data_IF_420577713583
#
_entry.id   IF_420577713583
#
_cell.length_a   1.000
_cell.length_b   1.000
_cell.length_c   1.000
_cell.angle_alpha   90.00
_cell.angle_beta   90.00
_cell.angle_gamma   90.00
#
_symmetry.space_group_name_H-M   'P 1'
#
loop_
_entity.id
_entity.type
_entity.pdbx_description
1 polymer ?
#
# COMPACT_ATOMS: atom_id res chain seq x y z
N UNK A 1 28.68 5.54 51.73
CA UNK A 1 29.67 4.87 51.89
C UNK A 1 30.49 4.54 50.93
N UNK A 2 32.08 5.23 50.67
CA UNK A 2 33.00 5.04 49.97
C UNK A 2 32.68 5.80 48.45
N UNK A 3 33.42 7.05 48.93
CA UNK A 3 33.88 8.24 47.78
C UNK A 3 34.87 7.83 47.01
N UNK A 4 34.97 9.05 45.70
CA UNK A 4 36.23 9.52 45.69
C UNK A 4 36.84 9.05 44.19
N UNK A 5 37.70 10.07 43.72
CA UNK A 5 37.49 10.61 41.91
C UNK A 5 38.82 10.51 41.76
N UNK A 6 39.06 11.01 40.03
CA UNK A 6 39.96 11.63 39.65
C UNK A 6 39.81 12.31 38.96
N UNK A 7 39.62 14.20 39.07
CA UNK A 7 40.10 15.26 37.89
C UNK A 7 41.93 15.04 37.73
N UNK A 8 42.03 15.61 36.57
CA UNK A 8 43.15 16.26 35.78
C UNK A 8 42.71 17.25 34.51
N UNK A 9 42.35 18.90 34.82
CA UNK A 9 42.66 19.61 33.95
C UNK A 9 43.95 19.93 32.83
N UNK A 10 44.12 20.90 32.13
CA UNK A 10 44.86 21.35 31.58
C UNK A 10 44.56 21.78 29.55
N UNK A 11 44.71 23.36 29.82
CA UNK A 11 44.19 23.89 28.64
C UNK A 11 44.94 24.08 27.54
N UNK A 12 44.39 25.05 26.67
CA UNK A 12 44.58 25.60 25.37
C UNK A 12 46.01 25.07 25.14
N UNK A 13 45.59 25.81 23.59
CA UNK A 13 46.63 26.67 22.67
C UNK A 13 47.88 25.76 21.56
N UNK A 14 47.11 25.53 20.44
CA UNK A 14 47.92 25.98 19.03
C UNK A 14 47.25 25.78 18.01
N UNK A 15 46.87 27.33 17.17
CA UNK A 15 46.36 27.43 15.50
C UNK A 15 47.35 26.79 14.74
N UNK A 16 47.65 25.74 14.05
CA UNK A 16 48.15 25.65 12.80
C UNK A 16 47.51 25.23 11.28
N UNK A 17 47.66 26.25 10.27
CA UNK A 17 47.54 26.38 8.89
C UNK A 17 47.38 25.09 8.17
N UNK A 18 46.53 25.83 6.97
CA UNK A 18 46.31 24.81 6.38
C UNK A 18 47.87 24.30 5.22
N UNK A 19 48.35 22.75 5.19
CA UNK A 19 48.31 22.49 3.83
C UNK A 19 48.20 21.15 3.03
N UNK A 20 47.18 20.86 2.71
CA UNK A 20 47.27 19.73 1.81
C UNK A 20 45.68 19.81 1.17
N UNK A 21 45.97 20.58 0.03
CA UNK A 21 44.57 21.08 -1.40
C UNK A 21 45.06 20.16 -2.58
N UNK A 22 45.68 19.20 -2.61
CA UNK A 22 46.31 19.15 -4.01
C UNK A 22 46.55 17.63 -4.39
N UNK A 23 46.96 16.77 -3.49
CA UNK A 23 46.75 15.39 -3.59
C UNK A 23 45.47 14.90 -3.77
N UNK A 24 44.47 15.48 -3.01
CA UNK A 24 43.33 14.73 -3.15
C UNK A 24 42.20 15.31 -4.47
N UNK A 25 43.01 16.13 -5.27
CA UNK A 25 42.43 16.95 -6.09
C UNK A 25 43.07 16.01 -7.35
N UNK A 26 44.08 15.53 -7.58
CA UNK A 26 44.93 14.70 -8.65
C UNK A 26 44.19 13.00 -8.70
N UNK A 27 43.64 12.95 -7.02
CA UNK A 27 43.21 10.92 -7.03
C UNK A 27 41.86 11.27 -7.42
N UNK A 28 40.89 12.11 -7.08
CA UNK A 28 39.86 12.21 -7.68
C UNK A 28 39.63 12.78 -9.65
N UNK A 29 40.23 13.33 -9.86
CA UNK A 29 39.92 13.40 -11.30
C UNK A 29 40.49 11.83 -11.64
N UNK A 30 41.43 11.49 -11.14
CA UNK A 30 42.31 10.36 -11.98
C UNK A 30 41.18 9.29 -12.07
N UNK A 31 40.34 8.70 -10.87
CA UNK A 31 39.10 8.15 -10.63
C UNK A 31 37.98 8.62 -11.68
N UNK A 32 37.88 9.66 -11.90
CA UNK A 32 36.69 10.13 -12.75
C UNK A 32 37.23 9.93 -14.32
N UNK A 33 38.66 9.68 -14.84
CA UNK A 33 38.70 9.62 -16.04
C UNK A 33 38.94 8.36 -16.11
N UNK A 34 39.34 7.16 -15.32
CA UNK A 34 39.21 6.11 -15.18
C UNK A 34 37.47 5.56 -15.36
N UNK A 35 36.83 6.10 -14.60
CA UNK A 35 35.34 5.85 -14.91
C UNK A 35 34.87 6.37 -15.80
N UNK A 36 35.32 7.36 -16.78
CA UNK A 36 34.59 7.33 -18.08
C UNK A 36 35.95 6.65 -19.33
N UNK A 37 36.24 6.25 -18.85
CA UNK A 37 37.08 5.18 -19.87
C UNK A 37 36.23 3.70 -19.91
N UNK A 38 36.07 3.60 -18.33
CA UNK A 38 35.12 2.07 -18.64
C UNK A 38 34.16 2.30 -18.62
N UNK A 39 33.19 3.29 -18.79
CA UNK A 39 31.92 3.86 -19.46
C UNK A 39 31.81 3.39 -20.50
N UNK A 40 32.92 4.32 -21.70
CA UNK A 40 33.09 4.49 -22.83
C UNK A 40 33.09 3.32 -23.84
N UNK A 41 34.25 2.04 -22.66
CA UNK A 41 34.25 0.70 -23.17
C UNK A 41 32.88 -0.16 -23.21
N UNK A 42 32.00 0.48 -22.33
CA UNK A 42 30.93 -0.75 -22.07
C UNK A 42 30.19 -0.15 -22.90
N UNK A 43 29.80 0.97 -23.05
CA UNK A 43 28.88 1.35 -24.34
C UNK A 43 29.75 0.96 -25.66
N UNK A 44 30.41 1.24 -25.91
CA UNK A 44 31.70 0.82 -27.61
C UNK A 44 30.96 -0.86 -27.82
N UNK A 45 30.87 -1.78 -26.34
CA UNK A 45 30.90 -3.13 -26.60
C UNK A 45 29.32 -3.26 -27.27
N UNK A 46 28.92 -2.48 -26.00
CA UNK A 46 26.81 -3.34 -26.15
C UNK A 46 26.55 -2.63 -27.60
N UNK A 47 27.05 -1.11 -28.31
CA UNK A 47 26.99 -1.19 -29.13
C UNK A 47 27.00 -1.83 -30.41
N UNK A 48 28.52 -2.62 -30.43
CA UNK A 48 28.72 -3.44 -31.07
C UNK A 48 27.57 -4.44 -31.47
N UNK A 49 27.75 -5.72 -29.63
CA UNK A 49 26.52 -6.45 -29.77
C UNK A 49 25.24 -5.98 -30.29
N UNK A 50 25.12 -4.94 -30.32
CA UNK A 50 23.41 -4.07 -30.51
C UNK A 50 23.23 -4.68 -32.44
N UNK A 51 24.75 -3.94 -32.64
CA UNK A 51 24.79 -3.79 -34.03
C UNK A 51 24.63 -5.64 -34.62
N UNK A 52 25.02 -6.56 -34.17
CA UNK A 52 25.46 -7.95 -34.78
C UNK A 52 23.90 -8.18 -34.43
N UNK A 53 23.43 -8.27 -33.08
CA UNK A 53 21.92 -8.25 -32.70
C UNK A 53 21.31 -8.26 -34.05
N UNK A 54 21.09 -6.66 -34.37
CA UNK A 54 20.23 -5.82 -35.30
C UNK A 54 20.33 -6.79 -36.54
N UNK A 55 21.73 -7.21 -37.28
CA UNK A 55 21.90 -7.84 -38.41
C UNK A 55 21.50 -8.96 -38.42
N UNK A 56 21.74 -9.91 -37.59
CA UNK A 56 21.15 -11.14 -37.53
C UNK A 56 19.38 -11.04 -37.46
N UNK A 57 18.95 -10.17 -37.15
CA UNK A 57 17.67 -10.01 -37.11
C UNK A 57 17.04 -9.74 -38.41
N UNK A 58 17.77 -9.03 -38.93
CA UNK A 58 17.21 -8.46 -40.67
C UNK A 58 17.71 -9.81 -41.20
N UNK A 59 18.66 -10.77 -41.31
CA UNK A 59 18.70 -12.15 -41.91
C UNK A 59 17.73 -12.60 -41.69
N UNK A 60 17.34 -12.98 -40.65
CA UNK A 60 16.29 -13.71 -39.83
C UNK A 60 15.10 -13.24 -41.00
N UNK A 61 14.75 -12.26 -40.71
CA UNK A 61 13.57 -11.58 -41.89
C UNK A 61 13.62 -11.93 -43.07
N UNK A 62 14.66 -11.84 -43.66
CA UNK A 62 14.77 -12.17 -45.06
C UNK A 62 14.79 -13.68 -45.36
N UNK A 63 15.13 -14.54 -44.47
CA UNK A 63 15.02 -15.92 -44.57
C UNK A 63 13.03 -16.07 -44.57
N UNK A 64 12.96 -15.76 -43.84
CA UNK A 64 10.97 -15.41 -43.54
C UNK A 64 10.60 -15.18 -44.91
N UNK A 65 10.88 -13.73 -44.87
CA UNK A 65 10.53 -13.13 -47.08
C UNK A 65 10.79 -13.97 -47.97
N UNK A 66 11.66 -15.21 -48.09
CA UNK A 66 11.77 -15.88 -48.86
C UNK A 66 11.38 -17.00 -49.05
N UNK A 67 10.85 -17.66 -47.72
CA UNK A 67 10.10 -18.99 -47.86
C UNK A 67 8.87 -18.94 -47.54
N UNK A 68 7.84 -17.27 -48.04
CA UNK A 68 6.74 -16.95 -48.37
C UNK A 68 6.57 -17.03 -50.28
N UNK A 69 7.68 -17.94 -50.71
CA UNK A 69 7.39 -17.38 -52.63
C UNK A 69 7.58 -19.04 -53.13
N UNK A 70 7.75 -20.03 -52.00
CA UNK A 70 7.71 -21.00 -52.41
C UNK A 70 6.81 -21.59 -52.19
N UNK A 71 5.69 -22.15 -53.27
CA UNK A 71 4.35 -23.47 -53.50
C UNK A 71 4.52 -24.40 -52.77
N UNK A 72 3.36 -24.96 -52.21
CA UNK A 72 3.65 -26.52 -51.57
C UNK A 72 3.51 -27.61 -52.19
N UNK A 73 5.11 -28.20 -52.17
CA UNK A 73 5.26 -29.37 -52.75
C UNK A 73 4.18 -30.16 -52.71
N UNK A 74 4.12 -31.02 -54.04
CA UNK A 74 2.90 -32.51 -54.09
C UNK A 74 2.88 -33.50 -52.96
N UNK A 75 4.14 -33.19 -52.08
CA UNK A 75 4.05 -34.08 -51.03
C UNK A 75 2.97 -34.05 -50.09
N UNK A 76 2.54 -32.43 -49.57
CA UNK A 76 1.28 -32.53 -48.73
C UNK A 76 0.17 -32.89 -48.76
N UNK A 77 -0.40 -32.51 -50.51
CA UNK A 77 -1.93 -32.57 -51.21
C UNK A 77 -1.76 -34.73 -51.16
N UNK A 78 -0.80 -34.99 -50.65
CA UNK A 78 -0.87 -36.92 -50.50
C UNK A 78 -1.32 -37.21 -49.52
N UNK A 79 -0.42 -36.48 -48.45
CA UNK A 79 -1.04 -36.92 -46.76
C UNK A 79 -2.40 -36.80 -46.75
N UNK A 80 -3.06 -35.83 -47.27
CA UNK A 80 -4.07 -35.16 -47.25
C UNK A 80 -5.41 -36.18 -47.51
N UNK A 81 -4.75 -36.90 -48.79
CA UNK A 81 -5.91 -37.83 -49.62
C UNK A 81 -5.76 -39.50 -48.68
N UNK A 82 -4.48 -39.87 -47.93
CA UNK A 82 -4.70 -40.79 -47.30
C UNK A 82 -5.34 -40.69 -45.76
N UNK A 83 -5.23 -39.53 -45.41
CA UNK A 83 -5.63 -39.30 -44.03
C UNK A 83 -7.88 -39.55 -44.12
N UNK A 84 -8.20 -38.49 -45.24
CA UNK A 84 -9.44 -38.80 -45.69
C UNK A 84 -10.09 -40.55 -46.20
N UNK A 85 -9.70 -41.42 -46.23
CA UNK A 85 -9.51 -42.94 -46.43
C UNK A 85 -9.55 -44.03 -45.24
N UNK A 86 -9.13 -43.59 -44.36
CA UNK A 86 -9.30 -44.95 -43.32
C UNK A 86 -10.61 -43.67 -42.14
N UNK A 87 -11.35 -42.90 -42.39
CA UNK A 87 -12.71 -43.11 -41.48
C UNK A 87 -13.90 -43.58 -41.67
N UNK A 88 -13.65 -44.92 -42.42
CA UNK A 88 -15.12 -45.28 -42.90
C UNK A 88 -14.93 -46.94 -42.47
N UNK A 89 -14.25 -47.14 -42.04
CA UNK A 89 -14.73 -48.72 -41.46
C UNK A 89 -14.03 -48.83 -39.73
N UNK A 90 -15.23 -49.46 -39.12
CA UNK A 90 -15.23 -50.00 -37.87
C UNK A 90 -16.17 -49.54 -36.15
N UNK A 91 -16.92 -49.68 -36.58
CA UNK A 91 -17.66 -49.69 -35.58
C UNK A 91 -17.44 -51.35 -34.96
N UNK A 92 -17.02 -51.96 -33.81
CA UNK A 92 -17.31 -52.85 -33.28
C UNK A 92 -16.00 -53.59 -32.64
N UNK A 93 -15.24 -53.67 -31.75
CA UNK A 93 -14.68 -54.76 -30.28
C UNK A 93 -14.35 -54.04 -29.55
N UNK A 94 -14.76 -54.88 -28.36
CA UNK A 94 -14.59 -55.14 -27.16
C UNK A 94 -12.93 -55.00 -26.64
N UNK A 95 -12.40 -54.80 -25.36
CA UNK A 95 -10.94 -54.82 -24.59
C UNK A 95 -10.12 -55.93 -24.10
N UNK A 96 -8.58 -56.46 -24.38
CA UNK A 96 -8.69 -57.00 -23.43
C UNK A 96 -6.84 -56.39 -23.53
N UNK A 97 -6.35 -56.60 -22.32
CA UNK A 97 -5.44 -55.78 -21.61
C UNK A 97 -3.98 -56.79 -21.50
N UNK A 98 -2.95 -55.77 -22.27
CA UNK A 98 -1.76 -56.85 -22.57
C UNK A 98 -0.58 -55.27 -21.94
N UNK A 99 0.69 -55.94 -21.55
CA UNK A 99 1.72 -55.71 -20.72
C UNK A 99 3.08 -54.52 -21.42
N UNK A 100 3.56 -53.66 -21.33
CA UNK A 100 4.64 -52.68 -21.48
C UNK A 100 5.79 -53.58 -22.06
N UNK A 101 6.18 -52.89 -22.96
CA UNK A 101 7.90 -52.82 -23.15
C UNK A 101 7.99 -51.77 -24.22
N UNK A 102 8.70 -50.80 -23.82
CA UNK A 102 9.89 -49.48 -24.10
C UNK A 102 9.16 -48.71 -25.44
N UNK A 103 9.07 -47.19 -24.80
CA UNK A 103 9.92 -46.84 -26.05
C UNK A 103 9.02 -45.87 -26.84
N UNK A 104 9.05 -44.00 -25.94
CA UNK A 104 9.09 -42.88 -26.72
C UNK A 104 8.01 -42.03 -27.71
N UNK A 105 6.86 -41.14 -27.19
CA UNK A 105 7.00 -39.84 -27.45
C UNK A 105 5.51 -39.92 -27.49
N UNK A 106 5.18 -38.25 -27.18
CA UNK A 106 4.21 -37.35 -27.01
C UNK A 106 3.03 -37.61 -26.43
N UNK A 107 2.78 -36.92 -25.27
CA UNK A 107 1.79 -36.59 -24.53
C UNK A 107 1.88 -34.66 -24.68
N UNK A 108 0.86 -34.50 -25.47
CA UNK A 108 0.55 -33.15 -25.78
C UNK A 108 0.29 -32.32 -24.66
N UNK A 109 1.33 -31.81 -23.77
CA UNK A 109 0.98 -31.01 -22.63
C UNK A 109 1.09 -29.37 -22.93
N UNK A 110 0.11 -28.53 -22.57
CA UNK A 110 0.20 -27.38 -23.28
C UNK A 110 0.81 -26.48 -21.99
N UNK A 111 1.72 -26.35 -21.59
CA UNK A 111 2.16 -25.25 -20.52
C UNK A 111 2.96 -24.40 -21.05
N UNK A 112 2.13 -23.55 -20.94
CA UNK A 112 2.67 -21.92 -21.25
C UNK A 112 3.78 -21.77 -19.51
N UNK A 113 5.12 -21.97 -20.50
CA UNK A 113 5.96 -21.39 -19.00
C UNK A 113 6.37 -19.94 -19.07
N UNK A 114 5.96 -19.59 -17.79
CA UNK A 114 6.30 -18.60 -17.51
C UNK A 114 8.39 -18.40 -16.77
N UNK A 115 9.06 -17.68 -17.83
CA UNK A 115 10.67 -17.77 -17.20
C UNK A 115 10.65 -16.99 -15.86
N UNK A 116 10.55 -17.35 -14.89
CA UNK A 116 11.16 -16.63 -13.82
C UNK A 116 12.72 -16.51 -13.59
N UNK A 117 13.32 -15.41 -13.96
CA UNK A 117 15.19 -15.83 -14.05
C UNK A 117 15.51 -16.81 -12.66
N UNK A 118 16.67 -17.92 -13.42
CA UNK A 118 17.43 -18.72 -12.53
C UNK A 118 17.87 -18.33 -11.58
N UNK A 119 17.56 -18.31 -10.31
CA UNK A 119 18.55 -18.14 -9.27
C UNK A 119 19.78 -19.13 -9.21
N UNK A 120 20.94 -18.76 -9.05
CA UNK A 120 21.64 -18.84 -9.02
C UNK A 120 22.31 -19.55 -7.18
N UNK A 121 21.79 -20.95 -7.20
CA UNK A 121 22.32 -21.72 -5.50
C UNK A 121 23.41 -21.59 -5.59
N UNK A 122 24.55 -20.27 -5.21
CA UNK A 122 25.95 -21.07 -4.65
C UNK A 122 26.01 -21.49 -3.48
N UNK A 123 26.15 -22.86 -3.49
CA UNK A 123 26.08 -23.50 -2.40
C UNK A 123 27.43 -23.38 -1.50
N UNK A 124 26.63 -22.83 0.03
CA UNK A 124 27.61 -22.45 0.82
C UNK A 124 27.26 -23.64 2.19
N UNK A 125 28.34 -24.37 2.27
CA UNK A 125 28.26 -25.75 3.82
C UNK A 125 28.04 -25.10 4.89
N UNK A 126 27.22 -25.87 5.55
CA UNK A 126 26.53 -26.91 7.41
C UNK A 126 27.66 -25.80 8.03
N UNK A 127 26.78 -25.19 9.36
CA UNK A 127 26.27 -25.52 10.42
C UNK A 127 25.80 -24.97 11.32
N UNK A 128 25.28 -25.41 12.64
CA UNK A 128 24.23 -25.05 13.40
C UNK A 128 24.86 -24.45 14.68
N UNK A 129 23.41 -23.49 15.10
CA UNK A 129 23.57 -22.47 16.12
C UNK A 129 24.33 -21.18 16.11
N UNK A 130 24.08 -19.74 16.71
CA UNK A 130 23.08 -19.63 17.52
C UNK A 130 22.51 -18.85 17.40
N UNK A 131 21.46 -17.99 17.97
CA UNK A 131 20.80 -16.55 18.22
C UNK A 131 21.59 -15.15 18.56
N UNK A 132 20.82 -14.75 17.33
CA UNK A 132 21.46 -12.97 17.30
C UNK A 132 20.36 -12.21 16.81
N UNK A 133 19.62 -11.03 17.41
CA UNK A 133 19.17 -10.23 16.73
C UNK A 133 20.27 -9.32 16.07
N UNK A 134 20.55 -8.99 14.93
CA UNK A 134 21.26 -7.86 14.34
C UNK A 134 20.60 -7.25 13.44
N UNK A 135 19.93 -6.28 12.96
CA UNK A 135 19.92 -5.38 11.81
C UNK A 135 21.29 -5.15 11.24
N UNK A 136 21.17 -5.83 9.77
CA UNK A 136 22.19 -4.69 8.98
C UNK A 136 21.85 -4.60 7.85
N UNK A 137 21.80 -3.05 7.25
CA UNK A 137 21.80 -2.56 6.31
C UNK A 137 22.58 -2.85 5.40
N UNK A 138 21.94 -3.35 4.03
CA UNK A 138 22.56 -2.84 3.00
C UNK A 138 21.59 -2.62 1.90
N UNK A 139 21.66 -1.59 1.29
CA UNK A 139 20.67 -0.76 0.74
C UNK A 139 21.08 -1.21 -1.28
N UNK A 140 20.34 -2.17 -1.84
CA UNK A 140 20.68 -1.82 -3.70
C UNK A 140 19.60 -1.35 -4.19
N UNK A 141 20.16 0.22 -4.30
CA UNK A 141 19.11 1.01 -5.32
C UNK A 141 19.30 -0.33 -6.59
N UNK A 142 17.60 0.43 -7.37
CA UNK A 142 17.68 -0.14 -8.92
C UNK A 142 16.62 1.04 -9.42
N UNK A 143 17.18 1.96 -10.06
CA UNK A 143 16.54 3.32 -11.11
C UNK A 143 16.28 2.06 -11.95
N UNK A 144 14.84 2.38 -11.82
CA UNK A 144 14.04 1.91 -13.21
C UNK A 144 13.50 3.44 -14.32
N UNK A 145 14.10 3.53 -14.94
CA UNK A 145 13.88 4.92 -15.85
C UNK A 145 13.13 3.86 -17.15
N UNK A 146 12.22 4.41 -17.35
CA UNK A 146 11.26 4.18 -17.97
C UNK A 146 11.30 5.03 -18.99
N UNK A 147 12.44 5.26 -20.23
CA UNK A 147 12.67 5.73 -21.22
C UNK A 147 11.31 5.19 -22.11
N UNK A 148 11.13 5.71 -23.27
CA UNK A 148 10.31 5.48 -24.96
C UNK A 148 9.48 4.24 -25.02
N UNK A 149 8.05 5.60 -24.99
CA UNK A 149 6.94 4.61 -26.47
C UNK A 149 6.89 6.66 -26.89
N UNK A 150 7.94 7.30 -27.29
CA UNK A 150 7.59 8.59 -28.65
C UNK A 150 8.23 8.16 -29.78
N UNK A 151 7.39 7.75 -30.86
CA UNK A 151 8.07 7.76 -31.91
C UNK A 151 6.78 7.96 -32.95
N UNK A 152 6.80 8.91 -33.73
CA UNK A 152 6.26 9.37 -34.87
C UNK A 152 4.66 10.01 -34.52
N UNK A 153 4.93 11.14 -34.51
CA UNK A 153 3.90 12.53 -35.10
C UNK A 153 3.87 13.67 -35.03
N UNK A 154 5.51 13.88 -35.01
CA UNK A 154 6.42 15.41 -35.19
C UNK A 154 6.10 15.83 -36.38
N UNK A 155 5.00 15.59 -37.44
CA UNK A 155 5.18 16.70 -38.17
C UNK A 155 3.56 17.51 -39.03
N UNK A 156 2.44 17.20 -37.92
CA UNK A 156 1.73 18.44 -38.55
C UNK A 156 1.09 19.14 -37.91
N UNK A 157 1.76 19.41 -36.67
CA UNK A 157 0.83 20.78 -35.55
C UNK A 157 1.66 21.80 -35.34
N UNK A 158 2.25 22.66 -36.87
CA UNK A 158 2.58 23.76 -36.56
C UNK A 158 1.88 25.20 -36.95
N UNK A 159 0.51 25.14 -37.24
CA UNK A 159 -0.39 26.13 -37.67
C UNK A 159 -1.87 26.23 -37.19
N UNK A 160 -1.81 26.19 -35.65
CA UNK A 160 -2.84 27.00 -35.13
C UNK A 160 -2.07 27.21 -33.76
N UNK A 161 -1.72 28.16 -33.26
CA UNK A 161 -1.56 28.81 -31.81
C UNK A 161 -2.30 30.44 -31.89
N UNK A 162 -3.71 30.22 -31.89
CA UNK A 162 -4.87 31.04 -31.19
C UNK A 162 -4.66 31.40 -30.30
N UNK A 163 -4.17 32.10 -29.65
CA UNK A 163 -4.47 32.40 -28.01
C UNK A 163 -5.92 32.61 -27.67
N UNK A 164 -6.75 31.78 -27.05
CA UNK A 164 -8.10 31.97 -26.16
C UNK A 164 -7.77 33.05 -24.99
N UNK A 165 -8.07 33.76 -24.81
CA UNK A 165 -7.69 34.24 -23.60
C UNK A 165 -8.43 34.22 -22.14
N UNK A 166 -7.59 34.56 -20.95
CA UNK A 166 -7.80 34.35 -19.66
C UNK A 166 -9.45 34.65 -19.61
N UNK A 167 -10.09 33.73 -19.33
CA UNK A 167 -10.97 33.39 -18.19
C UNK A 167 -10.76 32.79 -17.01
N UNK A 168 -10.74 32.71 -16.32
CA UNK A 168 -10.66 31.86 -14.84
C UNK A 168 -12.14 31.04 -14.91
N UNK A 169 -12.44 29.87 -15.62
CA UNK A 169 -13.15 29.07 -15.72
C UNK A 169 -13.10 28.20 -14.23
N UNK A 170 -13.17 28.39 -12.96
CA UNK A 170 -13.39 27.66 -12.09
C UNK A 170 -14.09 26.42 -12.35
N UNK A 171 -13.07 25.47 -12.86
CA UNK A 171 -13.25 24.78 -12.98
C UNK A 171 -13.99 23.05 -11.60
N UNK A 172 -15.04 23.50 -10.93
CA UNK A 172 -15.51 22.53 -10.08
C UNK A 172 -15.84 21.33 -10.90
N UNK A 173 -14.94 20.43 -10.66
CA UNK A 173 -14.91 19.45 -10.88
C UNK A 173 -15.99 18.92 -10.19
N UNK A 174 -16.81 18.34 -10.78
CA UNK A 174 -18.17 17.58 -9.62
C UNK A 174 -17.38 16.02 -9.31
N UNK A 175 -17.19 15.82 -7.76
CA UNK A 175 -16.66 14.77 -7.51
C UNK A 175 -17.83 13.23 -8.13
N UNK A 176 -17.11 12.36 -8.17
CA UNK A 176 -17.96 11.12 -9.04
C UNK A 176 -18.52 10.54 -8.02
N UNK A 177 -19.72 9.84 -8.56
CA UNK A 177 -20.57 9.25 -7.65
C UNK A 177 -20.71 8.14 -7.82
N UNK A 178 -20.14 7.30 -9.09
CA UNK A 178 -19.84 5.90 -9.12
C UNK A 178 -18.53 5.56 -9.92
N UNK A 179 -18.07 4.28 -9.84
CA UNK A 179 -17.08 3.66 -10.42
C UNK A 179 -17.73 3.10 -12.52
N UNK A 180 -17.04 3.01 -12.96
CA UNK A 180 -16.92 2.63 -14.43
C UNK A 180 -17.90 1.77 -14.73
N UNK A 181 -17.37 0.17 -13.77
CA UNK A 181 -17.95 -1.13 -13.65
C UNK A 181 -17.73 -1.41 -11.88
N UNK A 182 -19.06 -2.65 -11.71
CA UNK A 182 -19.26 -3.05 -10.40
C UNK A 182 -18.16 -3.91 -9.78
N UNK A 183 -17.90 -4.43 -8.94
CA UNK A 183 -16.89 -5.20 -8.27
C UNK A 183 -16.99 -6.60 -8.97
N UNK A 184 -15.90 -6.85 -9.15
CA UNK A 184 -15.41 -8.45 -9.85
C UNK A 184 -16.35 -9.72 -9.07
N UNK A 185 -16.61 -10.56 -9.29
CA UNK A 185 -17.01 -11.94 -8.94
C UNK A 185 -15.69 -12.56 -8.49
N UNK A 186 -15.76 -12.71 -7.35
CA UNK A 186 -14.37 -13.68 -7.02
C UNK A 186 -14.79 -14.60 -6.34
N UNK A 187 -15.66 -15.50 -6.17
CA UNK A 187 -15.75 -16.79 -6.21
C UNK A 187 -15.27 -17.68 -6.67
N UNK A 188 -14.48 -17.75 -7.58
CA UNK A 188 -13.50 -18.26 -8.23
C UNK A 188 -11.90 -18.05 -7.32
N UNK A 189 -11.76 -17.56 -6.89
CA UNK A 189 -10.20 -17.04 -5.89
C UNK A 189 -10.56 -17.84 -5.00
N UNK A 190 -9.96 -19.01 -4.61
CA UNK A 190 -9.57 -19.81 -3.44
C UNK A 190 -8.54 -18.50 -2.15
N UNK A 191 -9.07 -17.88 -1.37
CA UNK A 191 -8.05 -17.45 -0.17
C UNK A 191 -7.64 -18.29 0.46
N UNK A 192 -7.82 -19.50 0.67
CA UNK A 192 -7.47 -20.38 1.66
C UNK A 192 -6.41 -21.68 0.45
N UNK A 193 -5.89 -21.33 -0.62
CA UNK A 193 -4.84 -22.23 -1.63
C UNK A 193 -3.55 -20.74 -1.23
N UNK A 194 -3.91 -19.51 -0.97
CA UNK A 194 -3.10 -18.40 -1.29
C UNK A 194 -2.46 -18.61 0.11
N UNK A 195 -3.24 -18.13 1.33
CA UNK A 195 -2.87 -18.60 2.57
C UNK A 195 -2.08 -19.45 3.35
N UNK A 196 -2.79 -20.84 2.95
CA UNK A 196 -2.31 -22.04 2.80
C UNK A 196 -1.18 -22.33 2.64
N UNK A 197 -0.54 -21.88 1.40
CA UNK A 197 1.27 -21.68 0.78
C UNK A 197 1.86 -21.16 1.39
N UNK A 198 1.64 -20.01 2.65
CA UNK A 198 1.95 -18.51 2.78
C UNK A 198 1.79 -18.52 4.60
N UNK A 199 1.37 -19.32 5.07
CA UNK A 199 1.55 -19.84 6.21
C UNK A 199 3.08 -19.58 7.45
N UNK A 200 2.88 -19.12 7.82
CA UNK A 200 4.51 -18.71 8.97
C UNK A 200 4.91 -17.80 8.30
N UNK A 201 4.76 -17.22 6.65
CA UNK A 201 4.98 -16.22 5.98
C UNK A 201 4.64 -14.43 6.79
N UNK A 202 5.30 -13.45 6.53
CA UNK A 202 4.95 -12.40 6.65
C UNK A 202 3.44 -12.21 5.56
N UNK A 203 2.64 -11.98 5.19
CA UNK A 203 1.58 -12.05 4.82
C UNK A 203 1.49 -10.30 3.78
N UNK A 204 2.30 -9.52 4.27
CA UNK A 204 2.88 -8.00 3.66
C UNK A 204 3.36 -8.42 2.52
N UNK A 205 4.51 -9.62 2.42
CA UNK A 205 5.31 -10.39 1.72
C UNK A 205 4.26 -11.31 0.09
N UNK A 206 3.00 -11.77 0.45
CA UNK A 206 2.02 -12.03 -0.53
C UNK A 206 1.61 -11.90 -1.22
N UNK A 207 1.57 -12.07 -2.63
CA UNK A 207 1.41 -11.27 -4.00
C UNK A 207 -0.42 -11.89 -3.62
N UNK A 208 -1.16 -10.98 -3.85
CA UNK A 208 -2.76 -11.43 -3.43
C UNK A 208 -3.34 -10.78 -5.63
N UNK A 209 -4.33 -12.04 -5.76
CA UNK A 209 -4.95 -11.88 -7.02
C UNK A 209 -5.68 -9.95 -6.94
N UNK A 210 -5.14 -10.04 -8.02
CA UNK A 210 -6.01 -8.58 -8.34
C UNK A 210 -7.36 -8.10 -7.87
N UNK A 211 -8.25 -9.41 -8.26
CA UNK A 211 -9.83 -9.37 -7.97
C UNK A 211 -9.83 -9.39 -6.50
N UNK A 212 -8.83 -9.29 -5.40
CA UNK A 212 -9.24 -9.60 -4.00
C UNK A 212 -8.94 -8.25 -3.63
N UNK A 213 -8.35 -7.00 -4.37
CA UNK A 213 -8.03 -5.93 -4.11
C UNK A 213 -9.32 -4.98 -4.23
N UNK A 214 -9.04 -3.92 -3.27
CA UNK A 214 -10.15 -2.81 -4.11
C UNK A 214 -9.32 -2.09 -4.45
N UNK A 215 -10.16 -1.18 -5.81
CA UNK A 215 -9.32 -0.13 -6.61
C UNK A 215 -8.94 1.27 -5.38
N UNK A 216 -8.02 0.72 -4.30
CA UNK A 216 -7.35 2.00 -3.59
C UNK A 216 -5.87 1.42 -3.13
N UNK A 217 -5.34 2.40 -3.02
CA UNK A 217 -3.72 1.83 -1.99
C UNK A 217 -3.90 2.29 -0.43
N UNK A 218 -2.91 2.24 0.04
CA UNK A 218 -2.76 2.10 1.89
C UNK A 218 -2.83 4.31 1.79
N UNK A 219 -2.13 4.56 0.93
CA UNK A 219 -1.85 6.47 1.30
C UNK A 219 -3.64 7.00 0.66
N UNK A 220 -4.37 6.16 -0.03
CA UNK A 220 -5.97 7.02 0.21
C UNK A 220 -6.58 6.43 1.01
N UNK A 221 -6.42 5.42 1.76
CA UNK A 221 -6.70 4.70 3.27
C UNK A 221 -6.62 5.92 4.08
N UNK A 222 -5.23 6.32 3.96
CA UNK A 222 -4.75 7.58 5.40
C UNK A 222 -5.80 8.83 4.80
N UNK A 223 -5.72 8.91 3.77
CA UNK A 223 -7.12 10.09 3.53
C UNK A 223 -8.08 9.91 4.01
N UNK A 224 -8.92 8.65 3.82
CA UNK A 224 -10.07 8.67 4.13
C UNK A 224 -10.72 8.45 5.51
N UNK A 225 -9.24 8.71 6.34
CA UNK A 225 -9.60 9.22 8.10
C UNK A 225 -9.87 10.83 8.26
N UNK A 226 -9.86 11.26 7.18
CA UNK A 226 -10.28 12.49 7.28
C UNK A 226 -11.82 12.83 6.29
N UNK A 227 -12.58 11.23 6.38
CA UNK A 227 -13.95 11.62 6.07
C UNK A 227 -14.33 12.48 7.01
N UNK A 228 -14.76 12.65 8.47
CA UNK A 228 -15.06 13.16 9.23
C UNK A 228 -14.26 14.36 10.02
N UNK A 229 -13.42 14.96 9.10
CA UNK A 229 -12.34 16.51 9.46
C UNK A 229 -13.67 17.50 10.01
N UNK A 230 -14.29 17.77 9.63
CA UNK A 230 -15.81 19.07 10.60
C UNK A 230 -15.47 18.41 12.05
N UNK A 231 -15.55 17.60 12.33
CA UNK A 231 -15.22 17.34 13.82
C UNK A 231 -13.99 18.04 14.49
N UNK A 232 -13.06 18.02 13.52
CA UNK A 232 -11.63 18.69 14.39
C UNK A 232 -11.66 20.99 14.03
N UNK A 233 -12.40 20.88 13.04
CA UNK A 233 -13.26 21.93 12.88
C UNK A 233 -13.94 22.59 13.91
N UNK A 234 -15.00 21.64 14.30
CA UNK A 234 -16.03 22.16 15.60
C UNK A 234 -15.19 22.51 17.09
N UNK A 235 -14.19 21.34 17.27
CA UNK A 235 -12.83 21.39 17.71
C UNK A 235 -12.26 22.46 17.86
N UNK A 236 -11.62 23.13 16.94
CA UNK A 236 -10.84 24.25 16.97
C UNK A 236 -11.29 25.93 17.54
N UNK A 237 -13.12 25.88 17.93
CA UNK A 237 -13.97 26.65 18.32
C UNK A 237 -14.24 26.53 19.55
N UNK A 238 -14.10 25.45 20.31
CA UNK A 238 -14.89 24.89 21.34
C UNK A 238 -13.67 25.58 22.31
N UNK A 239 -13.66 26.45 23.74
CA UNK A 239 -13.01 27.01 24.34
C UNK A 239 -12.81 26.14 25.70
N UNK A 240 -13.12 25.03 25.60
CA UNK A 240 -13.47 23.86 26.85
C UNK A 240 -12.53 23.01 26.74
N UNK A 241 -11.11 22.81 27.13
CA UNK A 241 -10.30 21.22 26.61
C UNK A 241 -10.68 20.26 26.97
N UNK A 242 -12.35 20.22 27.77
CA UNK A 242 -12.84 19.03 28.49
C UNK A 242 -13.40 18.79 26.84
N UNK A 243 -14.32 19.63 26.14
CA UNK A 243 -14.77 19.29 25.17
C UNK A 243 -14.34 19.20 24.53
N UNK A 244 -13.63 20.04 23.73
CA UNK A 244 -12.54 19.81 22.41
C UNK A 244 -12.21 18.00 22.32
N UNK A 245 -11.35 17.58 23.66
CA UNK A 245 -11.48 16.36 23.17
C UNK A 245 -12.45 15.24 23.11
N UNK A 246 -14.19 15.99 23.44
CA UNK A 246 -14.38 14.61 22.98
C UNK A 246 -14.88 14.71 21.89
N UNK A 247 -14.81 15.75 20.95
CA UNK A 247 -14.61 16.33 19.18
C UNK A 247 -13.79 15.42 18.65
N UNK A 248 -12.38 15.58 19.63
CA UNK A 248 -11.21 15.16 19.25
C UNK A 248 -10.91 13.38 19.29
N UNK A 249 -11.76 12.65 20.17
CA UNK A 249 -12.28 11.15 20.33
C UNK A 249 -13.35 10.72 19.59
N UNK A 250 -13.74 11.75 19.44
CA UNK A 250 -15.05 11.48 17.79
C UNK A 250 -14.46 10.96 16.41
N UNK A 251 -13.42 12.21 16.25
CA UNK A 251 -12.82 11.97 15.25
C UNK A 251 -11.89 10.60 15.30
N UNK A 252 -10.91 10.65 16.20
CA UNK A 252 -10.44 9.40 16.52
C UNK A 252 -11.01 7.96 16.15
N UNK A 253 -12.29 7.82 16.64
CA UNK A 253 -13.40 6.89 16.45
C UNK A 253 -13.36 6.51 14.97
N UNK A 254 -13.72 7.74 14.35
CA UNK A 254 -14.57 7.99 12.83
C UNK A 254 -13.86 7.07 11.94
N UNK A 255 -12.63 7.32 11.94
CA UNK A 255 -11.30 6.63 11.11
C UNK A 255 -11.61 5.14 11.08
N UNK A 256 -12.16 4.71 12.05
CA UNK A 256 -12.83 3.10 12.17
C UNK A 256 -14.26 2.84 11.41
N UNK A 257 -15.02 3.73 10.74
CA UNK A 257 -16.37 3.62 10.02
C UNK A 257 -16.59 2.90 9.01
N UNK A 258 -15.31 3.33 7.94
CA UNK A 258 -15.52 3.03 6.70
C UNK A 258 -14.98 1.52 6.39
N UNK A 259 -14.29 0.98 7.61
CA UNK A 259 -13.61 -0.85 7.50
C UNK A 259 -15.20 -1.34 7.44
N UNK A 260 -16.37 -1.33 8.55
CA UNK A 260 -17.17 -1.96 8.55
C UNK A 260 -17.65 -2.61 7.27
N UNK A 261 -17.72 -1.92 6.09
CA UNK A 261 -18.32 -2.35 5.03
C UNK A 261 -17.39 -2.91 3.66
N UNK A 262 -15.99 -2.66 4.17
CA UNK A 262 -15.07 -3.13 3.17
C UNK A 262 -14.17 -4.45 4.73
N UNK A 263 -14.59 -5.34 5.39
CA UNK A 263 -14.08 -6.12 5.87
C UNK A 263 -13.33 -6.87 5.24
N UNK A 264 -13.40 -7.15 3.76
CA UNK A 264 -12.85 -8.02 2.90
C UNK A 264 -12.47 -7.93 2.07
N UNK A 265 -11.70 -6.63 1.99
CA UNK A 265 -10.81 -5.43 0.94
C UNK A 265 -9.51 -5.32 1.43
N UNK A 266 -8.73 -5.62 0.30
CA UNK A 266 -7.01 -5.07 0.51
C UNK A 266 -6.70 -3.99 -0.21
N UNK A 267 -6.49 -3.16 0.29
CA UNK A 267 -6.10 -2.10 -0.79
C UNK A 267 -4.96 -2.62 -0.74
N UNK A 268 -4.29 -1.89 -2.21
CA UNK A 268 -2.66 -1.88 -2.54
C UNK A 268 -1.71 -1.65 -1.71
N UNK A 269 -0.64 -2.32 -2.11
CA UNK A 269 -0.03 -1.62 -1.26
C UNK A 269 1.09 -1.16 -2.13
N UNK A 270 1.61 0.04 -2.23
CA UNK A 270 1.91 1.31 -2.75
C UNK A 270 3.48 0.76 -3.21
N UNK A 271 4.22 1.38 -4.16
CA UNK A 271 5.38 0.97 -4.57
C UNK A 271 6.09 2.12 -3.59
N UNK A 272 7.36 2.05 -3.50
CA UNK A 272 8.49 3.08 -2.97
C UNK A 272 8.41 4.30 -3.25
N UNK A 273 8.19 5.53 -2.83
CA UNK A 273 8.16 6.93 -3.63
C UNK A 273 6.91 6.89 -4.22
N UNK A 274 5.85 6.36 -3.90
CA UNK A 274 4.51 6.16 -4.72
C UNK A 274 3.70 7.21 -3.69
N UNK A 275 3.05 8.61 -4.42
CA UNK A 275 2.56 9.70 -3.68
C UNK A 275 1.05 9.50 -4.19
N UNK A 276 0.31 10.31 -2.65
CA UNK A 276 -1.58 10.67 -3.31
C UNK A 276 -1.39 11.53 -2.57
N UNK A 277 -2.06 12.35 -2.83
CA UNK A 277 -2.79 14.25 -2.80
C UNK A 277 -4.30 14.25 -2.76
N UNK A 278 -4.83 14.85 -1.91
CA UNK A 278 -6.56 15.08 -1.94
C UNK A 278 -6.08 16.98 -1.54
N UNK A 279 -6.82 17.88 -2.76
CA UNK A 279 -7.16 18.97 -2.17
C UNK A 279 -9.16 18.82 -1.99
N UNK A 280 -8.95 19.18 -0.92
CA UNK A 280 -10.79 18.78 -0.93
C UNK A 280 -11.43 20.18 -0.04
N UNK A 281 -11.45 20.63 -1.35
CA UNK A 281 -11.81 22.43 -0.84
C UNK A 281 -13.17 22.77 -0.08
N UNK A 282 -13.82 21.56 -0.48
CA UNK A 282 -15.51 21.39 -0.05
C UNK A 282 -14.76 21.31 1.63
N UNK A 283 -14.17 20.67 2.12
CA UNK A 283 -13.73 20.26 3.38
C UNK A 283 -13.07 21.37 3.99
N UNK A 284 -12.26 22.32 3.61
CA UNK A 284 -11.06 23.34 3.65
C UNK A 284 -9.70 22.28 4.32
N UNK A 285 -9.38 21.28 3.55
CA UNK A 285 -7.90 20.93 3.53
C UNK A 285 -7.08 20.08 2.42
N UNK A 286 -5.93 20.66 2.56
CA UNK A 286 -4.66 19.82 1.72
C UNK A 286 -4.15 18.79 2.35
N UNK A 287 -4.21 17.39 1.65
CA UNK A 287 -3.81 16.42 2.41
C UNK A 287 -2.70 15.78 1.50
N UNK A 288 -1.43 15.45 1.51
CA UNK A 288 -0.43 14.70 1.31
C UNK A 288 0.33 13.61 1.87
N UNK A 289 0.61 12.44 1.00
CA UNK A 289 1.21 11.07 1.50
C UNK A 289 1.62 10.53 0.73
N UNK A 290 2.76 9.77 1.04
CA UNK A 290 4.37 9.15 0.42
C UNK A 290 4.48 7.63 1.26
N UNK A 291 4.52 6.99 0.21
CA UNK A 291 4.88 5.35 0.64
C UNK A 291 6.45 5.90 1.08
N UNK A 292 6.67 5.60 2.51
CA UNK A 292 8.40 6.02 2.66
C UNK A 292 8.95 5.28 2.96
N UNK A 293 8.70 4.07 2.80
CA UNK A 293 9.43 2.95 2.91
C UNK A 293 8.76 1.45 2.42
N UNK A 294 9.30 0.67 1.60
CA UNK A 294 8.73 -0.28 1.54
C UNK A 294 9.41 -1.60 2.32
N UNK A 295 9.96 -2.40 3.20
CA UNK A 295 10.77 -3.09 3.55
C UNK A 295 11.53 -2.21 4.81
N UNK A 296 10.32 -2.46 5.98
CA UNK A 296 8.82 -2.85 6.33
C UNK A 296 8.43 -1.76 5.16
N UNK A 297 7.17 -1.51 4.94
CA UNK A 297 6.08 -1.12 4.38
C UNK A 297 5.81 0.05 5.07
N UNK A 298 6.00 1.67 5.27
CA UNK A 298 5.62 2.42 5.69
C UNK A 298 5.14 3.85 4.93
N UNK A 299 3.76 4.15 5.47
CA UNK A 299 3.33 5.39 4.76
C UNK A 299 3.19 6.32 5.21
N UNK A 300 3.83 7.39 4.95
CA UNK A 300 3.91 8.59 5.63
C UNK A 300 2.30 9.63 5.04
N UNK A 301 1.86 10.65 6.08
CA UNK A 301 1.10 11.32 5.77
C UNK A 301 0.52 12.62 6.74
N UNK A 302 0.46 13.53 5.84
CA UNK A 302 0.35 15.10 6.11
C UNK A 302 -1.24 15.78 5.56
N UNK A 303 -1.91 16.68 6.22
CA UNK A 303 -2.74 17.32 5.69
C UNK A 303 -2.84 18.76 6.45
N UNK A 304 -2.86 19.89 6.22
CA UNK A 304 -3.16 21.01 6.69
C UNK A 304 -4.47 21.65 6.13
N UNK A 305 -4.88 22.58 6.99
CA UNK A 305 -6.19 23.23 6.95
C UNK A 305 -6.31 24.52 7.66
N UNK A 306 -6.91 25.59 7.71
CA UNK A 306 -7.11 26.37 8.01
C UNK A 306 -7.09 26.48 10.00
N UNK A 307 -7.61 25.27 9.89
CA UNK A 307 -7.87 25.06 11.91
C UNK A 307 -7.50 23.86 12.20
N UNK A 308 -6.72 23.15 11.55
CA UNK A 308 -6.08 22.05 11.97
C UNK A 308 -4.88 21.77 10.94
N UNK A 309 -3.98 20.39 11.60
CA UNK A 309 -2.56 20.18 11.03
C UNK A 309 -3.12 18.38 11.62
N UNK A 310 -2.97 17.66 11.20
CA UNK A 310 -3.20 15.99 11.14
C UNK A 310 -1.98 15.19 10.30
N UNK A 311 -1.41 14.52 11.04
CA UNK A 311 -0.47 13.75 10.48
C UNK A 311 -0.26 13.00 11.36
N UNK A 312 0.63 11.50 10.41
CA UNK A 312 0.81 10.48 10.86
C UNK A 312 2.06 9.36 10.13
N UNK A 313 2.65 8.54 10.20
CA UNK A 313 3.64 7.65 10.02
C UNK A 313 2.61 6.13 10.29
N UNK A 314 2.51 5.19 9.35
CA UNK A 314 2.17 4.00 9.58
C UNK A 314 2.63 3.07 8.69
N UNK A 315 2.71 1.59 10.30
CA UNK A 315 3.05 0.33 9.58
C UNK A 315 2.06 -0.37 9.88
N UNK A 316 1.70 -1.18 8.72
CA UNK A 316 0.88 -2.75 8.99
C UNK A 316 1.36 -3.54 9.28
N UNK A 317 1.63 -4.27 10.76
CA UNK A 317 1.75 -5.84 10.90
C UNK A 317 0.67 -6.78 10.70
N UNK A 318 0.89 -7.29 10.04
CA UNK A 318 -0.38 -8.05 9.61
C UNK A 318 -0.08 -9.74 10.06
N UNK A 319 -0.77 -10.60 11.33
CA UNK A 319 -0.30 -11.74 11.50
C UNK A 319 -1.84 -12.95 11.11
N UNK A 320 -1.85 -13.90 10.80
CA UNK A 320 -2.48 -14.89 10.04
C UNK A 320 -2.75 -15.98 11.34
N UNK A 321 -4.15 -16.23 11.95
CA UNK A 321 -4.73 -16.84 13.07
C UNK A 321 -5.84 -18.43 12.22
N UNK A 322 -5.27 -18.43 10.93
CA UNK A 322 -6.11 -19.68 10.86
C UNK A 322 -7.35 -18.88 10.22
N UNK A 323 -8.03 -18.96 11.02
CA UNK A 323 -9.21 -18.52 10.33
C UNK A 323 -9.67 -16.69 10.18
N UNK A 324 -8.63 -16.28 10.61
CA UNK A 324 -9.04 -14.55 10.73
C UNK A 324 -7.43 -14.13 11.00
N UNK A 325 -7.32 -12.63 10.23
CA UNK A 325 -6.31 -12.19 10.12
C UNK A 325 -6.35 -11.03 11.19
N UNK A 326 -5.38 -10.99 11.96
CA UNK A 326 -5.34 -9.76 12.85
C UNK A 326 -4.14 -8.66 12.31
N UNK A 327 -4.79 -7.49 11.99
CA UNK A 327 -4.00 -6.53 11.83
C UNK A 327 -3.62 -5.47 12.83
N UNK A 328 -1.93 -5.30 13.02
CA UNK A 328 -1.64 -4.31 14.03
C UNK A 328 -1.27 -3.13 13.29
N UNK A 329 -1.79 -1.80 13.28
CA UNK A 329 -1.04 -0.77 13.13
C UNK A 329 0.09 -0.33 14.12
N UNK A 330 1.49 -0.03 13.66
CA UNK A 330 2.62 0.73 14.50
C UNK A 330 2.58 1.86 14.04
N UNK A 331 2.76 2.81 14.93
CA UNK A 331 2.94 4.37 14.09
C UNK A 331 1.37 5.01 15.74
N UNK A 332 1.97 6.60 15.36
CA UNK A 332 1.14 7.46 16.32
C UNK A 332 0.34 8.50 15.22
N UNK A 333 -0.89 8.86 15.84
CA UNK A 333 -1.37 10.03 14.83
C UNK A 333 -1.59 11.37 16.00
N UNK A 334 -1.13 12.30 15.12
CA UNK A 334 -1.16 13.29 15.42
C UNK A 334 -2.04 14.62 14.95
N UNK A 335 -2.82 15.36 15.91
CA UNK A 335 -3.45 16.41 15.37
C UNK A 335 -3.43 17.66 16.20
N UNK A 336 -2.58 19.08 15.54
CA UNK A 336 -2.58 20.42 16.30
C UNK A 336 -3.77 21.11 15.87
N UNK A 337 -4.30 21.77 17.11
CA UNK A 337 -5.29 22.94 17.03
C UNK A 337 -4.66 24.17 16.83
N UNK A 338 -4.17 25.09 16.25
CA UNK A 338 -3.46 25.82 15.94
C UNK A 338 -4.00 27.33 17.33
N UNK A 339 -5.43 27.34 17.07
CA UNK A 339 -6.25 28.17 17.18
C UNK A 339 -5.70 28.03 19.40
N UNK A 340 -5.76 27.39 19.47
CA UNK A 340 -5.71 26.82 21.19
C UNK A 340 -3.87 26.57 21.37
N UNK A 341 -3.33 26.29 20.19
CA UNK A 341 -2.37 25.26 20.30
C UNK A 341 -2.23 24.60 21.42
N UNK A 342 -2.95 23.59 21.22
CA UNK A 342 -3.34 21.95 21.41
C UNK A 342 -2.17 21.29 20.30
N UNK A 343 -1.93 20.21 21.08
CA UNK A 343 -1.07 18.84 20.01
C UNK A 343 -1.57 17.49 20.37
N UNK A 344 -2.58 17.35 20.16
CA UNK A 344 -2.99 16.09 20.44
C UNK A 344 -2.67 14.64 19.46
N UNK A 345 -2.13 13.55 20.35
CA UNK A 345 -1.62 11.83 19.99
C UNK A 345 -2.16 11.05 20.37
N UNK A 346 -2.26 10.46 19.46
CA UNK A 346 -3.31 8.91 19.87
C UNK A 346 -2.43 7.55 19.16
N UNK A 347 -2.46 6.86 19.93
CA UNK A 347 -2.53 5.22 19.01
C UNK A 347 -3.76 4.56 18.78
N UNK A 348 -3.02 3.55 17.56
CA UNK A 348 -4.65 2.81 17.22
C UNK A 348 -4.40 1.79 17.59
N UNK A 349 -5.66 0.90 17.15
CA UNK A 349 -6.05 -0.06 17.84
C UNK A 349 -5.81 -1.39 16.76
N UNK A 350 -5.65 -2.70 17.09
CA UNK A 350 -5.82 -3.63 16.61
C UNK A 350 -7.32 -3.94 16.11
N UNK A 351 -7.09 -4.27 14.40
CA UNK A 351 -8.36 -4.91 13.66
C UNK A 351 -7.83 -6.25 13.60
N UNK A 352 -9.29 -7.33 13.46
CA UNK A 352 -9.14 -8.78 13.00
C UNK A 352 -10.38 -9.06 12.01
N UNK A 353 -10.48 -9.47 10.95
CA UNK A 353 -10.82 -9.85 10.17
C UNK A 353 -11.45 -11.32 10.09
N UNK A 354 -12.28 -11.62 10.81
CA UNK A 354 -13.21 -12.95 11.08
C UNK A 354 -13.35 -13.53 9.86
N UNK A 355 -13.55 -15.10 9.92
CA UNK A 355 -13.90 -15.77 8.64
C UNK A 355 -13.49 -15.44 7.37
N UNK A 356 -12.15 -15.19 7.07
CA UNK A 356 -11.20 -14.97 6.09
C UNK A 356 -11.80 -16.07 4.99
N UNK A 357 -11.69 -17.48 5.26
CA UNK A 357 -11.86 -18.73 4.48
C UNK A 357 -12.82 -19.04 3.96
N UNK A 358 -14.05 -19.17 5.03
CA UNK A 358 -15.16 -19.75 4.80
C UNK A 358 -16.24 -18.94 5.36
N UNK A 359 -17.91 -18.43 5.22
CA UNK A 359 -18.71 -17.92 5.57
C UNK A 359 -18.88 -16.47 5.21
N UNK A 360 -19.38 -15.47 5.61
CA UNK A 360 -19.51 -13.91 6.24
C UNK A 360 -18.20 -13.29 6.55
N UNK A 361 -17.73 -12.63 5.92
CA UNK A 361 -16.43 -12.08 6.75
C UNK A 361 -17.22 -10.67 7.24
N UNK A 362 -16.35 -10.45 8.48
CA UNK A 362 -16.52 -9.52 9.08
C UNK A 362 -15.65 -8.82 10.24
N UNK A 363 -15.48 -7.82 10.60
CA UNK A 363 -14.05 -6.93 11.14
C UNK A 363 -14.56 -6.48 12.36
N UNK A 364 -13.43 -6.47 13.40
CA UNK A 364 -13.47 -6.58 14.79
C UNK A 364 -12.63 -5.36 15.29
N UNK A 365 -12.60 -4.65 15.50
CA UNK A 365 -11.79 -3.56 16.31
C UNK A 365 -11.65 -3.70 17.80
N UNK A 366 -10.29 -3.98 18.56
CA UNK A 366 -9.78 -3.70 19.80
C UNK A 366 -9.15 -3.46 20.31
N UNK A 367 -9.08 -3.02 21.99
CA UNK A 367 -8.10 -2.24 22.10
C UNK A 367 -8.14 -1.06 22.88
N UNK A 368 -7.38 -0.35 23.47
CA UNK A 368 -7.57 1.27 24.18
C UNK A 368 -6.98 1.80 23.13
N UNK A 369 -7.60 3.38 23.23
CA UNK A 369 -6.84 3.99 22.18
C UNK A 369 -6.92 5.06 23.80
N UNK A 370 -5.38 5.70 23.77
CA UNK A 370 -5.54 7.17 24.51
C UNK A 370 -4.95 8.39 24.27
N UNK A 371 -5.63 9.08 24.18
CA UNK A 371 -5.92 10.33 23.50
C UNK A 371 -5.31 11.66 24.79
N UNK A 372 -3.72 12.03 23.99
CA UNK A 372 -3.47 13.15 24.75
C UNK A 372 -3.16 14.44 24.55
N UNK A 373 -3.36 15.84 25.55
CA UNK A 373 -2.70 16.61 24.25
C UNK A 373 -1.15 16.81 25.45
N UNK A 374 -0.49 16.79 24.16
CA UNK A 374 1.27 17.29 24.38
C UNK A 374 1.72 18.52 25.33
N UNK A 375 0.85 19.94 25.16
CA UNK A 375 0.67 20.85 25.68
C UNK A 375 -0.09 21.48 26.37
N UNK A 376 -1.08 20.49 27.16
CA UNK A 376 -2.33 20.56 28.42
C UNK A 376 -2.09 19.43 29.29
N UNK A 377 -1.68 19.17 30.48
CA UNK A 377 -2.25 17.86 30.73
C UNK A 377 -3.23 17.69 31.90
N UNK A 378 -4.37 18.94 31.32
CA UNK A 378 -5.41 19.48 32.33
C UNK A 378 -6.12 18.23 31.94
N UNK A 379 -6.48 17.34 31.01
CA UNK A 379 -7.08 16.10 30.78
C UNK A 379 -6.77 15.33 29.59
N UNK A 380 -7.34 13.74 29.42
CA UNK A 380 -6.92 12.72 28.70
C UNK A 380 -8.09 11.98 28.50
N UNK A 381 -7.84 11.37 26.94
CA UNK A 381 -9.56 10.32 27.09
C UNK A 381 -9.03 9.17 27.14
N UNK A 382 -9.27 7.96 27.56
CA UNK A 382 -9.29 6.79 27.10
C UNK A 382 -10.54 6.37 26.63
N UNK A 383 -10.56 5.65 25.68
CA UNK A 383 -11.40 4.49 24.92
C UNK A 383 -11.30 3.51 24.51
N UNK A 384 -12.24 2.54 24.79
CA UNK A 384 -11.94 1.02 24.73
C UNK A 384 -12.76 0.19 23.28
N UNK A 385 -12.31 -0.13 22.00
CA UNK A 385 -12.72 -0.79 21.69
C UNK A 385 -13.43 -2.15 21.95
N UNK A 386 -14.87 -2.65 22.56
CA UNK A 386 -14.87 -3.79 22.94
C UNK A 386 -14.64 -4.84 22.30
N UNK A 387 -14.26 -5.81 23.14
CA UNK A 387 -14.16 -6.94 22.05
C UNK A 387 -15.27 -7.77 22.29
N UNK A 388 -15.79 -7.96 21.43
CA UNK A 388 -16.91 -9.02 21.43
C UNK A 388 -16.59 -10.03 22.27
N UNK A 389 -18.06 -10.77 23.17
CA UNK A 389 -17.29 -11.77 23.81
C UNK A 389 -18.54 -12.94 23.73
N UNK A 390 -18.21 -13.89 23.93
CA UNK A 390 -19.28 -15.24 23.37
C UNK A 390 -20.82 -14.74 24.29
N UNK A 391 -20.63 -14.49 25.59
CA UNK A 391 -21.94 -14.31 26.40
C UNK A 391 -22.28 -12.60 26.55
N UNK A 392 -21.65 -11.79 25.64
CA UNK A 392 -22.29 -10.35 25.71
C UNK A 392 -22.18 -9.76 24.23
N UNK A 393 -23.73 -9.27 23.67
CA UNK A 393 -24.23 -9.03 22.81
C UNK A 393 -24.02 -7.57 22.01
N UNK A 394 -23.03 -6.70 22.51
CA UNK A 394 -22.34 -5.85 22.63
C UNK A 394 -21.58 -5.93 21.37
N UNK A 395 -22.02 -5.61 20.35
CA UNK A 395 -21.04 -6.03 19.11
C UNK A 395 -20.78 -4.38 18.29
N UNK A 396 -19.61 -3.84 18.51
CA UNK A 396 -18.78 -3.25 18.14
C UNK A 396 -19.10 -1.95 18.92
N UNK A 397 -19.01 -2.04 19.91
CA UNK A 397 -19.26 -0.98 21.23
C UNK A 397 -18.44 -0.86 20.99
N UNK A 398 -18.17 1.24 21.45
CA UNK A 398 -16.74 1.85 22.01
C UNK A 398 -17.44 2.32 23.47
N UNK A 399 -16.75 2.36 24.51
CA UNK A 399 -16.86 2.86 25.75
C UNK A 399 -15.87 3.97 25.73
N UNK A 400 -16.06 5.34 26.19
CA UNK A 400 -14.92 5.85 26.48
C UNK A 400 -14.96 7.06 27.55
N UNK A 401 -13.82 7.65 28.31
CA UNK A 401 -13.95 8.29 29.57
C UNK A 401 -13.11 9.75 28.99
N UNK A 402 -13.59 10.82 29.09
CA UNK A 402 -12.70 12.08 28.71
C UNK A 402 -12.42 12.15 31.01
N UNK A 403 -11.00 11.78 31.24
CA UNK A 403 -10.28 12.25 32.73
C UNK A 403 -9.68 13.64 33.07
N UNK A 404 -10.26 14.27 33.96
CA UNK A 404 -8.92 15.54 34.25
C UNK A 404 -7.72 14.68 35.29
N UNK A 405 -6.89 15.64 35.06
CA UNK A 405 -5.49 15.34 35.58
C UNK A 405 -5.27 14.39 36.97
N UNK A 406 -6.38 14.81 37.43
CA UNK A 406 -6.71 13.68 38.79
C UNK A 406 -7.35 12.09 38.92
N UNK A 407 -7.90 12.07 37.14
CA UNK A 407 -8.41 10.73 36.75
C UNK A 407 -9.99 10.58 37.13
N UNK A 408 -10.46 11.76 37.57
CA UNK A 408 -11.67 11.52 37.74
C UNK A 408 -12.30 12.16 36.22
N UNK A 409 -13.51 10.99 35.82
CA UNK A 409 -14.31 10.70 34.79
C UNK A 409 -15.19 12.41 34.80
N UNK A 410 -14.55 13.30 33.81
CA UNK A 410 -15.55 14.38 33.22
C UNK A 410 -16.69 14.61 31.99
N UNK A 411 -16.54 13.56 31.32
CA UNK A 411 -17.54 13.39 30.11
C UNK A 411 -17.21 11.63 29.83
N UNK A 412 -18.28 11.23 29.37
CA UNK A 412 -18.04 9.50 29.47
C UNK A 412 -18.43 9.56 28.06
N UNK A 413 -18.22 8.57 26.67
CA UNK A 413 -18.37 8.34 25.48
C UNK A 413 -18.90 7.02 25.12
N UNK A 414 -19.97 6.74 24.65
CA UNK A 414 -20.39 5.01 24.12
C UNK A 414 -20.75 5.75 22.71
N UNK A 415 -21.26 4.30 21.77
CA UNK A 415 -22.06 4.21 20.78
C UNK A 415 -21.39 2.72 20.01
N UNK A 416 -21.40 2.62 18.94
CA UNK A 416 -21.05 1.95 17.64
C UNK A 416 -19.95 2.75 17.18
N UNK A 417 -18.60 1.90 16.38
CA UNK A 417 -17.87 2.75 15.87
C UNK A 417 -18.38 2.96 14.10
N UNK A 418 -19.14 1.76 13.96
CA UNK A 418 -19.31 2.20 12.47
C UNK A 418 -20.94 3.02 12.12
N UNK A 419 -21.49 2.99 13.15
CA UNK A 419 -22.90 3.79 13.36
C UNK A 419 -22.41 5.81 13.80
N UNK A 420 -22.52 5.68 15.03
CA UNK A 420 -22.55 7.13 15.84
C UNK A 420 -21.78 6.65 17.19
N UNK A 421 -21.47 8.06 18.42
CA UNK A 421 -20.58 8.30 19.04
C UNK A 421 -21.94 9.58 20.08
N UNK A 422 -21.66 9.06 21.15
CA UNK A 422 -22.73 9.85 22.22
C UNK A 422 -21.80 10.13 23.18
N UNK A 423 -21.67 11.30 23.95
CA UNK A 423 -21.05 11.86 24.75
C UNK A 423 -22.34 12.30 25.99
N UNK A 424 -22.04 11.90 27.50
CA UNK A 424 -23.12 11.86 28.80
C UNK A 424 -23.83 11.22 29.15
N UNK A 425 -24.89 10.60 29.54
CA UNK A 425 -25.31 9.46 30.11
C UNK A 425 -26.26 8.79 29.01
N UNK A 426 -26.05 7.41 29.40
CA UNK A 426 -27.30 6.83 28.52
C UNK A 426 -28.98 7.51 28.53
N UNK A 427 -29.15 8.31 29.78
CA UNK A 427 -30.13 8.69 30.33
C UNK A 427 -30.71 10.22 29.17
N UNK A 428 -29.48 10.67 28.92
CA UNK A 428 -29.78 12.13 28.38
C UNK A 428 -27.75 11.69 27.42
N UNK A 429 -28.35 10.99 26.37
CA UNK A 429 -27.08 10.58 25.30
C UNK A 429 -27.32 12.75 24.20
N UNK A 430 -26.45 13.20 24.23
CA UNK A 430 -25.62 13.86 23.12
C UNK A 430 -24.74 13.34 22.44
N UNK A 431 -25.28 13.41 20.88
CA UNK A 431 -24.92 13.13 19.89
C UNK A 431 -23.62 13.68 19.18
N UNK A 432 -22.29 12.88 19.37
CA UNK A 432 -21.29 14.46 18.62
C UNK A 432 -20.73 13.31 17.13
N UNK A 433 -21.19 12.37 16.67
CA UNK A 433 -20.85 11.74 15.68
C UNK A 433 -21.70 10.73 15.03
N UNK A 434 -22.05 10.86 13.68
CA UNK A 434 -22.73 9.76 12.91
C UNK A 434 -21.92 9.54 11.78
N UNK A 435 -22.44 8.00 11.35
CA UNK A 435 -21.20 7.65 10.00
C UNK A 435 -22.67 8.00 8.78
N UNK A 436 -22.16 8.56 7.59
CA UNK A 436 -22.68 8.83 6.21
C UNK A 436 -23.17 7.67 5.54
N UNK A 437 -24.84 7.18 6.16
CA UNK A 437 -25.26 6.02 5.57
C UNK A 437 -25.56 6.17 3.95
N UNK A 438 -25.41 5.40 3.00
CA UNK A 438 -25.53 5.62 1.81
C UNK A 438 -27.02 5.68 1.22
N UNK A 439 -27.44 5.05 2.09
CA UNK A 439 -29.16 5.38 2.39
C UNK A 439 -29.86 6.91 2.23
N UNK A 440 -29.15 8.02 2.39
CA UNK A 440 -29.70 9.18 2.64
C UNK A 440 -29.30 10.06 1.55
N UNK A 441 -28.38 9.50 0.82
CA UNK A 441 -28.19 10.00 -0.72
C UNK A 441 -29.73 9.94 -1.94
N UNK A 442 -30.52 9.20 -1.08
CA UNK A 442 -31.84 9.00 -1.83
C UNK A 442 -32.95 10.14 -1.89
N UNK A 443 -32.88 10.55 -0.75
CA UNK A 443 -34.31 11.56 -0.46
C UNK A 443 -33.86 13.30 0.71
N UNK A 444 -33.13 13.49 0.38
CA UNK A 444 -32.81 14.65 1.25
C UNK A 444 -32.00 15.64 -0.30
N UNK A 445 -33.18 16.18 -0.62
CA UNK A 445 -32.62 17.95 -1.19
C UNK A 445 -30.90 18.38 -0.95
N UNK A 446 -30.48 18.46 -2.02
CA UNK A 446 -29.12 18.61 -1.79
C UNK A 446 -29.08 20.37 -1.44
N UNK A 447 -29.60 21.01 -0.66
CA UNK A 447 -28.80 22.01 -0.05
C UNK A 447 -28.06 21.97 1.03
N UNK A 448 -26.97 21.85 1.59
CA UNK A 448 -25.38 21.84 1.94
C UNK A 448 -24.31 21.68 1.58
#
# INVERSE_FOLDING_TARGET
>A
HASNPNLSTLDYGDEKMYSNGSEVTTEFSKLQEDLCHIAHKVYFTLKSAFSTISTEREKLKQMFDHDSVASPSAQIIGLKNALSSESSEHQNRSLVHQISNESRLSITDSLTEFFDAQEVLLSASSSENEVSDDDSYASDISDNISEDNLSNDIENERQTLDCVPDGIMECHSRRRTRLPAPCPNTSNISLWNILRNNIGKDLSKVSMPVGLNEPLNTLQKLCEELEYSELLDKAAFIPNPFERMVYVAAFAVSAYASSYYRAGSKPFNPVLGETYECICEDKGFQFFSEQVSHHPAISACHAESDNFIFWQDIRWKNKFWGKSIEIVPIGTTHVILPGFKDHYEWNKVTSCIHNILNGQRWIEHYGEIIIKNLNDDSCHCKLTFVKTKYWNRSVHDIEGNVLDKNGKVVHRLFGKWHENIYCGTPSSPNCIWRAIISKDLGQADVDV
#
